data_IF_843292809767
#
_entry.id   IF_843292809767
#
_cell.length_a   1.000
_cell.length_b   1.000
_cell.length_c   1.000
_cell.angle_alpha   90.00
_cell.angle_beta   90.00
_cell.angle_gamma   90.00
#
_symmetry.space_group_name_H-M   'P 1'
#
loop_
_entity.id
_entity.type
_entity.pdbx_description
1 polymer ?
#
# COMPACT_ATOMS: atom_id res chain seq x y z
N UNK A 1 -5.81 27.82 -13.53
CA UNK A 1 -6.00 27.63 -12.02
C UNK A 1 -6.42 25.89 -11.45
N UNK A 2 -5.34 25.37 -10.87
CA UNK A 2 -5.42 23.88 -10.95
C UNK A 2 -7.11 23.80 -9.88
N UNK A 3 -7.86 23.36 -10.72
CA UNK A 3 -8.54 22.76 -10.03
C UNK A 3 -8.78 22.02 -9.12
N UNK A 4 -9.39 22.02 -7.37
CA UNK A 4 -9.41 21.43 -6.50
C UNK A 4 -9.69 20.04 -6.72
N UNK A 5 -8.70 18.68 -6.19
CA UNK A 5 -9.19 17.61 -6.59
C UNK A 5 -10.74 17.34 -5.59
N UNK A 6 -11.31 16.74 -6.35
CA UNK A 6 -12.85 16.41 -6.09
C UNK A 6 -12.73 14.66 -5.12
N UNK A 7 -11.50 14.43 -4.52
CA UNK A 7 -11.24 13.30 -3.93
C UNK A 7 -10.65 13.64 -2.56
N UNK A 8 -10.00 12.81 -1.80
CA UNK A 8 -9.30 12.60 -0.44
C UNK A 8 -8.81 11.30 -0.17
N UNK A 9 -7.44 11.18 0.66
CA UNK A 9 -6.82 10.26 0.96
C UNK A 9 -7.64 10.30 2.76
N UNK A 10 -8.11 9.22 2.73
CA UNK A 10 -8.12 9.06 4.43
C UNK A 10 -7.77 8.00 5.10
N UNK A 11 -7.22 7.64 6.17
CA UNK A 11 -7.11 6.86 7.30
C UNK A 11 -7.60 6.36 8.49
N UNK A 12 -7.71 5.36 8.67
CA UNK A 12 -8.35 4.36 10.11
C UNK A 12 -7.50 5.32 11.41
N UNK A 13 -8.54 6.04 11.91
CA UNK A 13 -7.90 5.99 13.64
C UNK A 13 -7.29 5.34 13.97
N UNK A 14 -8.31 3.95 14.25
CA UNK A 14 -8.39 2.81 15.23
C UNK A 14 -7.64 1.48 14.62
N UNK A 15 -6.40 1.31 15.03
CA UNK A 15 -5.49 0.78 14.62
C UNK A 15 -4.81 -0.13 15.95
N UNK A 16 -4.37 -1.31 15.39
CA UNK A 16 -3.41 -2.35 16.19
C UNK A 16 -2.30 -3.01 15.90
N UNK A 17 -1.12 -3.27 16.13
CA UNK A 17 0.04 -3.47 15.48
C UNK A 17 -0.11 -5.11 15.50
N UNK A 18 -1.17 -5.78 15.91
CA UNK A 18 -1.75 -7.18 15.81
C UNK A 18 -2.63 -7.29 14.53
N UNK A 19 -3.39 -6.49 13.69
CA UNK A 19 -3.96 -6.41 12.72
C UNK A 19 -3.38 -6.85 11.85
N UNK A 20 -4.29 -6.82 10.98
CA UNK A 20 -3.23 -7.74 9.21
C UNK A 20 -3.02 -6.45 8.60
N UNK A 21 -3.24 -5.70 8.85
CA UNK A 21 -3.05 -3.98 8.87
C UNK A 21 -2.65 -2.66 9.50
N UNK A 22 -1.81 -2.42 10.13
CA UNK A 22 -1.95 -1.41 11.18
C UNK A 22 -2.80 -0.09 10.63
N UNK A 23 -1.69 -0.08 9.31
CA UNK A 23 -2.04 1.66 8.79
C UNK A 23 -3.17 1.06 7.79
N UNK A 24 -4.56 1.52 7.33
CA UNK A 24 -5.12 1.35 6.79
C UNK A 24 -5.58 2.61 6.09
N UNK A 25 -5.30 3.23 4.86
CA UNK A 25 -5.43 4.16 4.01
C UNK A 25 -7.06 3.74 2.64
N UNK A 26 -7.99 4.67 2.77
CA UNK A 26 -8.15 4.80 1.55
C UNK A 26 -8.31 5.72 0.35
N UNK A 27 -8.76 6.00 -0.67
CA UNK A 27 -9.05 7.06 -1.55
C UNK A 27 -10.55 6.73 -1.20
N UNK A 28 -11.29 8.64 -1.11
CA UNK A 28 -12.89 8.84 -1.11
C UNK A 28 -13.19 10.07 -1.85
N UNK A 29 -14.38 9.78 -2.31
CA UNK A 29 -15.20 10.91 -2.30
C UNK A 29 -15.34 12.28 -1.81
N UNK A 30 -15.09 13.25 -2.36
CA UNK A 30 -15.46 14.24 -1.40
C UNK A 30 -16.53 14.44 -0.58
N UNK A 31 -16.38 14.05 0.44
CA UNK A 31 -17.29 14.12 1.90
C UNK A 31 -16.87 14.20 3.03
N UNK A 32 -18.28 14.45 4.17
CA UNK A 32 -17.28 14.64 5.49
C UNK A 32 -17.24 13.12 5.73
N UNK A 33 -15.98 13.31 6.76
CA UNK A 33 -15.81 12.22 7.89
C UNK A 33 -15.95 12.31 8.99
N UNK A 34 -16.54 11.19 9.98
CA UNK A 34 -16.62 11.11 11.47
C UNK A 34 -15.27 11.38 12.16
N UNK A 35 -14.96 10.82 13.31
CA UNK A 35 -13.80 11.25 14.28
C UNK A 35 -12.63 10.16 13.91
N UNK A 36 -13.59 8.83 13.70
CA UNK A 36 -12.87 7.66 13.61
C UNK A 36 -11.46 7.18 11.83
N UNK A 37 -11.85 8.52 11.29
CA UNK A 37 -10.97 8.65 9.94
C UNK A 37 -10.74 9.81 9.66
N UNK A 38 -9.74 9.85 9.79
CA UNK A 38 -8.29 11.32 9.58
C UNK A 38 -8.62 11.42 7.73
N UNK A 39 -8.57 12.81 7.46
CA UNK A 39 -8.22 13.16 5.91
C UNK A 39 -7.19 14.03 6.02
N UNK A 40 -6.91 13.89 4.53
CA UNK A 40 -6.31 15.01 3.94
C UNK A 40 -6.41 14.98 2.29
N UNK A 41 -5.90 16.24 2.35
CA UNK A 41 -5.84 17.07 0.50
C UNK A 41 -4.38 16.65 0.29
N UNK A 42 -3.99 16.35 -0.11
CA UNK A 42 -2.49 16.59 -0.98
C UNK A 42 -2.48 17.63 -1.98
N UNK A 43 -1.65 18.46 -1.98
CA UNK A 43 -1.37 19.32 -3.46
C UNK A 43 -0.40 18.71 -4.44
N UNK A 44 -0.83 17.64 -5.07
CA UNK A 44 -0.13 17.02 -5.70
C UNK A 44 -0.96 16.42 -7.30
N UNK A 45 0.19 16.36 -8.46
CA UNK A 45 -1.08 15.47 -9.51
C UNK A 45 -1.50 14.07 -9.30
N UNK A 46 -2.45 13.86 -9.92
CA UNK A 46 -3.36 12.65 -10.09
C UNK A 46 -2.75 11.68 -10.03
N UNK A 47 -1.27 11.59 -10.34
CA UNK A 47 -0.44 10.15 -10.93
C UNK A 47 0.17 10.04 -9.36
N UNK A 48 0.99 11.37 -8.75
CA UNK A 48 1.25 11.24 -7.45
C UNK A 48 0.23 10.93 -6.26
N UNK A 49 -0.80 11.79 -6.77
CA UNK A 49 -1.88 11.30 -5.54
C UNK A 49 -2.06 9.59 -5.20
N UNK A 50 -2.06 9.02 -6.16
CA UNK A 50 -2.00 7.38 -6.72
C UNK A 50 -1.09 6.74 -6.08
N UNK A 51 0.59 7.42 -5.74
CA UNK A 51 1.62 6.87 -5.74
C UNK A 51 1.61 7.22 -4.01
N UNK A 52 1.05 8.00 -3.70
CA UNK A 52 0.99 8.75 -2.05
C UNK A 52 0.28 7.54 -1.36
N UNK A 53 -1.01 7.14 -1.91
CA UNK A 53 -2.26 6.23 -1.49
C UNK A 53 -1.56 4.66 -1.82
N UNK A 54 -0.75 4.28 -2.82
CA UNK A 54 0.05 3.55 -2.90
C UNK A 54 1.19 3.02 -1.56
N UNK A 55 2.03 3.85 -1.47
CA UNK A 55 3.19 4.25 -0.40
C UNK A 55 2.23 4.19 1.14
N UNK A 56 1.30 5.02 0.77
CA UNK A 56 0.59 4.21 2.56
C UNK A 56 -0.01 3.23 2.69
N UNK A 57 -0.19 2.30 1.77
CA UNK A 57 -1.05 1.07 2.14
C UNK A 57 0.22 -0.09 1.75
N UNK A 58 1.12 0.43 1.80
CA UNK A 58 2.41 -0.28 1.51
C UNK A 58 2.97 -1.20 2.89
N UNK A 59 3.35 -2.37 2.75
CA UNK A 59 3.78 -3.35 3.70
C UNK A 59 5.44 -2.57 4.25
N UNK A 60 5.96 -2.17 3.12
CA UNK A 60 6.96 -1.25 4.24
C UNK A 60 6.30 -0.14 5.00
N UNK A 61 5.44 0.94 4.67
CA UNK A 61 4.91 1.83 5.36
C UNK A 61 4.53 1.19 6.77
N UNK A 62 3.27 0.06 6.54
CA UNK A 62 2.82 -0.75 7.46
C UNK A 62 3.59 -1.13 8.60
N UNK A 63 4.82 -2.08 8.09
CA UNK A 63 6.04 -2.24 8.67
C UNK A 63 6.34 -1.21 10.13
N UNK A 64 7.02 0.11 9.77
CA UNK A 64 7.19 1.31 9.97
C UNK A 64 6.36 1.45 11.20
N UNK A 65 5.23 1.80 11.02
CA UNK A 65 3.82 1.95 11.28
C UNK A 65 3.77 1.47 13.03
N UNK A 66 3.31 0.19 12.57
CA UNK A 66 3.78 -1.15 13.27
C UNK A 66 5.13 -1.24 14.33
N UNK A 67 6.30 -0.64 13.98
CA UNK A 67 7.10 -0.05 15.17
C UNK A 67 6.83 1.07 15.85
N UNK A 68 6.07 1.56 15.58
CA UNK A 68 6.11 3.17 16.25
C UNK A 68 4.72 3.48 16.79
N UNK A 69 3.28 2.62 16.72
CA UNK A 69 2.17 2.55 17.26
C UNK A 69 2.24 1.74 18.83
N UNK A 70 2.43 2.96 19.70
CA UNK A 70 2.31 2.42 20.58
C UNK A 70 1.42 2.39 21.78
N UNK A 71 -0.18 2.32 21.05
CA UNK A 71 -1.76 2.48 21.15
C UNK A 71 -2.45 1.98 20.52
N UNK A 72 -3.78 2.04 20.46
CA UNK A 72 -4.45 2.14 19.33
C UNK A 72 -5.46 3.13 18.82
N UNK A 73 -4.50 3.81 18.81
CA UNK A 73 -4.94 5.45 17.74
C UNK A 73 -3.66 5.93 16.51
N UNK A 74 -4.20 5.51 15.45
CA UNK A 74 -3.18 6.00 14.13
C UNK A 74 -2.91 7.27 14.34
N UNK A 75 -2.47 8.14 15.07
CA UNK A 75 -3.23 10.11 15.07
C UNK A 75 -2.04 10.61 14.21
N UNK A 76 -2.17 11.77 13.76
CA UNK A 76 -1.40 12.49 13.03
C UNK A 76 -0.22 12.38 13.14
N UNK A 77 0.49 12.97 14.71
CA UNK A 77 1.78 12.66 15.44
C UNK A 77 2.32 11.24 14.59
N UNK A 78 1.80 10.43 14.46
CA UNK A 78 2.56 9.01 13.96
C UNK A 78 2.46 8.80 12.30
N UNK A 79 1.61 9.40 11.54
CA UNK A 79 1.58 9.56 10.66
C UNK A 79 2.73 10.87 9.71
N UNK A 80 2.65 12.01 10.03
CA UNK A 80 4.02 12.97 10.50
C UNK A 80 5.70 11.83 10.62
N UNK A 81 5.58 10.94 10.81
CA UNK A 81 6.79 9.94 11.29
C UNK A 81 7.31 9.23 10.57
N UNK A 82 6.24 8.64 9.67
CA UNK A 82 6.50 7.91 8.60
C UNK A 82 7.42 7.94 7.48
N UNK A 83 7.75 7.13 6.86
CA UNK A 83 9.28 7.38 5.86
C UNK A 83 8.74 7.87 4.45
N UNK A 84 7.74 8.52 4.39
CA UNK A 84 7.07 8.52 2.72
C UNK A 84 7.83 9.15 1.84
N UNK A 85 7.69 8.16 0.49
CA UNK A 85 9.10 9.12 -0.85
C UNK A 85 8.27 10.21 -1.07
N UNK A 86 8.83 11.02 -1.10
CA UNK A 86 8.68 12.83 -1.18
C UNK A 86 7.81 12.62 -2.73
N UNK A 87 7.13 13.86 -3.12
CA UNK A 87 6.86 13.63 -4.77
C UNK A 87 7.77 13.00 -6.00
N UNK A 88 8.43 14.18 -5.82
CA UNK A 88 9.71 14.16 -6.60
C UNK A 88 11.18 12.82 -6.89
N UNK A 89 10.88 12.00 -5.83
CA UNK A 89 11.10 10.70 -5.86
C UNK A 89 10.78 9.62 -7.15
N UNK A 90 9.25 9.85 -7.47
CA UNK A 90 8.85 9.25 -8.76
C UNK A 90 9.16 9.70 -9.67
N UNK A 91 9.97 8.94 -10.92
CA UNK A 91 10.02 8.92 -12.04
C UNK A 91 8.70 8.82 -12.95
N UNK A 92 9.06 8.77 -14.19
CA UNK A 92 8.08 8.17 -14.97
C UNK A 92 7.47 7.09 -15.13
N UNK A 93 8.61 6.31 -15.27
CA UNK A 93 8.36 4.46 -15.02
C UNK A 93 7.48 4.28 -13.93
N UNK A 94 7.62 5.08 -12.53
CA UNK A 94 7.29 4.43 -11.36
C UNK A 94 5.62 4.78 -11.17
N UNK A 95 5.45 5.65 -11.74
CA UNK A 95 4.08 6.12 -12.07
C UNK A 95 3.37 5.35 -12.99
N UNK A 96 3.80 5.01 -14.20
CA UNK A 96 3.39 3.90 -15.07
C UNK A 96 3.07 2.85 -14.69
N UNK A 97 3.88 2.45 -13.61
CA UNK A 97 3.48 1.08 -12.92
C UNK A 97 2.53 1.61 -11.93
N UNK A 98 2.78 2.48 -11.13
CA UNK A 98 1.58 2.35 -10.12
C UNK A 98 0.63 2.44 -10.30
N UNK A 99 0.21 3.57 -11.29
CA UNK A 99 -0.88 4.36 -11.36
C UNK A 99 -2.15 3.35 -11.98
N UNK A 100 -2.13 2.44 -12.82
CA UNK A 100 -2.64 1.60 -13.60
C UNK A 100 -3.60 0.57 -12.04
N UNK A 101 -2.57 0.44 -11.39
CA UNK A 101 -3.01 -0.86 -9.74
C UNK A 101 -3.78 0.21 -8.82
N UNK A 102 -3.23 0.97 -8.59
CA UNK A 102 -3.72 2.08 -7.59
C UNK A 102 -5.27 2.21 -8.54
N UNK A 103 -5.50 2.56 -9.54
CA UNK A 103 -6.98 2.92 -10.08
C UNK A 103 -7.87 1.98 -9.98
N UNK A 104 -7.09 0.29 -10.74
CA UNK A 104 -8.14 -0.99 -10.56
C UNK A 104 -8.16 -0.90 -9.24
N UNK A 105 -7.39 -1.13 -8.12
CA UNK A 105 -7.99 -0.89 -6.68
C UNK A 105 -9.36 0.02 -6.07
N UNK A 106 -8.95 1.34 -6.13
CA UNK A 106 -10.11 2.29 -6.10
C UNK A 106 -11.22 2.49 -6.97
N UNK A 107 -10.78 2.51 -8.17
CA UNK A 107 -12.10 2.90 -9.13
C UNK A 107 -13.12 1.32 -9.24
N UNK A 108 -13.94 1.46 -7.85
CA UNK A 108 -14.68 0.72 -7.63
C UNK A 108 -16.39 0.92 -7.81
N UNK A 109 -16.34 2.11 -7.72
CA UNK A 109 -17.89 2.83 -7.71
C UNK A 109 -17.57 4.21 -9.17
N UNK A 110 -18.93 4.54 -9.11
CA UNK A 110 -19.00 6.04 -9.87
C UNK A 110 -18.41 7.09 -9.05
N UNK A 111 -18.48 6.61 -7.64
CA UNK A 111 -18.18 8.07 -6.75
C UNK A 111 -16.43 8.68 -6.74
N UNK A 112 -15.81 7.77 -7.12
CA UNK A 112 -14.39 7.98 -7.74
C UNK A 112 -14.26 8.21 -9.16
N UNK A 113 -14.90 8.27 -9.80
CA UNK A 113 -15.02 8.34 -11.56
C UNK A 113 -14.36 9.80 -11.69
N UNK A 114 -14.30 10.97 -10.77
CA UNK A 114 -13.40 12.26 -10.96
C UNK A 114 -12.03 12.08 -10.65
N UNK A 115 -11.70 10.85 -9.98
CA UNK A 115 -10.48 10.57 -9.78
C UNK A 115 -9.66 9.63 -10.77
N UNK A 116 -10.84 8.63 -11.36
CA UNK A 116 -10.51 7.83 -12.87
C UNK A 116 -10.22 8.76 -13.87
N UNK A 117 -11.10 9.88 -14.21
CA UNK A 117 -11.09 10.60 -15.16
C UNK A 117 -9.52 11.65 -15.23
N UNK A 118 -9.20 12.29 -14.00
CA UNK A 118 -7.95 12.76 -13.59
C UNK A 118 -6.89 12.07 -14.01
N UNK A 119 -7.00 10.45 -13.89
CA UNK A 119 -5.80 9.89 -14.09
C UNK A 119 -5.48 9.23 -15.70
N UNK A 120 -6.83 9.76 -16.38
CA UNK A 120 -7.07 9.42 -17.96
C UNK A 120 -8.14 8.17 -18.56
N UNK A 121 -8.91 8.06 -17.04
CA UNK A 121 -9.31 6.85 -17.62
C UNK A 121 -11.17 7.13 -17.62
N UNK A 122 -11.78 7.09 -18.55
CA UNK A 122 -13.10 7.17 -18.61
C UNK A 122 -14.42 5.98 -19.09
N UNK A 123 -13.54 4.52 -18.64
CA UNK A 123 -14.22 3.63 -18.71
C UNK A 123 -15.27 3.29 -17.32
N UNK A 124 -16.04 1.86 -17.03
CA UNK A 124 -16.61 1.75 -16.32
C UNK A 124 -15.83 1.34 -14.62
N UNK A 125 -16.25 1.57 -13.62
CA UNK A 125 -16.25 0.73 -12.67
C UNK A 125 -15.25 -0.46 -12.55
N UNK A 126 -14.06 -1.00 -12.28
CA UNK A 126 -13.50 -2.00 -12.40
C UNK A 126 -14.37 -3.27 -10.85
N UNK A 127 -14.67 -4.35 -11.98
CA UNK A 127 -15.34 -5.27 -10.86
C UNK A 127 -14.02 -5.48 -9.80
N UNK A 128 -15.45 -5.94 -8.61
CA UNK A 128 -14.44 -6.77 -7.49
C UNK A 128 -14.06 -8.46 -8.02
N UNK A 129 -12.77 -8.66 -7.74
CA UNK A 129 -12.18 -9.72 -7.73
C UNK A 129 -11.27 -9.62 -6.62
N UNK A 130 -11.39 -10.20 -5.30
CA UNK A 130 -10.28 -10.92 -4.48
C UNK A 130 -9.32 -10.97 -4.63
N UNK A 131 -8.78 -12.17 -5.47
CA UNK A 131 -7.96 -12.64 -5.84
C UNK A 131 -6.83 -11.94 -6.75
N UNK A 132 -7.62 -11.07 -7.73
CA UNK A 132 -6.93 -9.82 -8.59
C UNK A 132 -6.46 -8.26 -7.84
N UNK A 133 -7.42 -8.18 -7.02
CA UNK A 133 -6.74 -7.47 -5.68
C UNK A 133 -5.99 -7.67 -4.98
N UNK A 134 -5.53 -8.84 -4.60
CA UNK A 134 -4.63 -9.21 -3.85
C UNK A 134 -3.72 -9.60 -4.29
N UNK A 135 -3.42 -9.52 -5.68
CA UNK A 135 -2.37 -9.76 -6.57
C UNK A 135 -1.80 -8.32 -6.95
N UNK A 136 -2.96 -7.38 -6.88
CA UNK A 136 -2.18 -5.72 -7.44
C UNK A 136 -1.70 -5.74 -5.74
N UNK A 137 -2.17 -5.40 -5.08
CA UNK A 137 -1.62 -5.43 -3.52
C UNK A 137 -0.08 -5.26 -3.32
N UNK A 138 0.10 -6.89 -3.78
CA UNK A 138 1.56 -7.80 -3.73
C UNK A 138 2.52 -7.16 -4.37
N UNK A 139 2.10 -6.84 -5.79
CA UNK A 139 2.63 -5.74 -6.50
C UNK A 139 3.10 -4.67 -6.07
N UNK A 140 2.05 -4.28 -5.41
CA UNK A 140 2.57 -2.56 -5.19
C UNK A 140 3.78 -2.56 -3.63
N UNK A 141 3.10 -3.89 -2.98
CA UNK A 141 4.59 -4.12 -1.69
C UNK A 141 5.48 -4.29 -1.91
N UNK A 142 5.56 -5.39 -3.43
CA UNK A 142 6.95 -5.43 -4.15
C UNK A 142 7.62 -4.10 -4.74
N UNK A 143 6.89 -3.54 -5.70
CA UNK A 143 7.07 -2.43 -5.94
C UNK A 143 8.02 -0.90 -4.97
N UNK A 144 7.35 -1.42 -3.94
CA UNK A 144 7.81 -0.24 -2.74
C UNK A 144 9.27 -0.65 -1.77
N UNK A 145 8.67 -1.86 -1.84
CA UNK A 145 9.90 -2.55 -1.59
C UNK A 145 11.43 -1.86 -1.57
N UNK A 146 11.43 -2.50 -3.29
CA UNK A 146 12.09 -1.91 -4.48
C UNK A 146 13.04 0.04 -4.15
N UNK A 147 11.81 0.72 -4.20
CA UNK A 147 11.83 2.00 -4.34
C UNK A 147 12.33 2.18 -3.03
N UNK A 148 11.98 1.77 -2.09
CA UNK A 148 12.66 1.84 -0.62
C UNK A 148 13.83 1.01 -0.63
N UNK A 149 14.74 0.51 -1.55
CA UNK A 149 15.75 -0.23 -1.64
C UNK A 149 16.45 -1.25 -1.10
N UNK A 150 15.64 -2.39 -0.52
CA UNK A 150 15.19 -3.14 0.58
C UNK A 150 15.79 -4.15 -0.53
N UNK A 151 16.47 -5.26 -0.01
CA UNK A 151 17.36 -5.89 -0.26
C UNK A 151 16.15 -7.41 -0.38
N UNK A 152 16.22 -8.89 -1.09
CA UNK A 152 15.00 -9.38 -1.11
C UNK A 152 15.31 -10.03 -0.06
N UNK A 153 16.26 -10.21 1.45
CA UNK A 153 16.46 -10.80 2.02
C UNK A 153 15.89 -9.97 3.52
N UNK A 154 15.98 -8.68 3.36
CA UNK A 154 15.32 -7.54 4.05
C UNK A 154 13.66 -7.64 3.87
N UNK A 155 13.42 -7.87 2.36
CA UNK A 155 11.87 -8.01 2.28
C UNK A 155 10.90 -8.97 3.33
N UNK A 156 11.88 -9.94 2.93
CA UNK A 156 11.49 -11.63 3.79
C UNK A 156 11.65 -11.40 5.71
N UNK A 157 12.34 -10.42 6.02
CA UNK A 157 12.62 -10.37 7.47
C UNK A 157 11.34 -9.24 7.30
N UNK A 158 10.97 -8.67 6.69
CA UNK A 158 9.80 -7.24 6.94
C UNK A 158 9.02 -8.40 7.14
N UNK A 159 8.77 -9.25 6.31
CA UNK A 159 7.21 -10.32 5.80
C UNK A 159 7.18 -10.94 7.42
N UNK A 160 8.23 -11.64 7.43
CA UNK A 160 8.34 -12.99 8.48
C UNK A 160 9.81 -12.98 8.72
N UNK A 161 10.22 -12.22 10.23
CA UNK A 161 11.52 -12.35 10.51
C UNK A 161 11.64 -14.10 10.52
N UNK A 162 11.37 -14.72 10.84
CA UNK A 162 11.27 -16.04 10.78
C UNK A 162 11.96 -16.94 10.00
N UNK A 163 11.67 -16.02 8.79
CA UNK A 163 12.42 -16.98 7.20
C UNK A 163 13.82 -16.36 7.25
N UNK A 164 14.39 -15.85 8.66
CA UNK A 164 15.46 -15.40 8.01
C UNK A 164 16.71 -15.56 9.32
N UNK A 165 15.81 -14.97 10.66
CA UNK A 165 16.58 -15.17 11.34
C UNK A 165 16.12 -16.88 12.46
N UNK A 166 15.83 -18.13 11.94
CA UNK A 166 15.03 -19.22 12.14
C UNK A 166 13.50 -19.02 13.01
N UNK A 167 12.76 -20.64 12.59
CA UNK A 167 11.83 -21.05 13.33
C UNK A 167 11.75 -20.53 14.93
N UNK A 168 12.62 -20.34 15.64
CA UNK A 168 12.39 -19.80 17.39
C UNK A 168 12.86 -18.70 17.49
N UNK A 169 12.74 -17.46 16.39
CA UNK A 169 12.69 -15.82 16.28
C UNK A 169 11.78 -15.81 17.08
N UNK A 170 11.28 -15.07 18.61
CA UNK A 170 9.97 -14.67 18.89
C UNK A 170 9.06 -13.72 18.47
N UNK A 171 9.61 -12.84 17.71
CA UNK A 171 8.55 -12.15 16.60
C UNK A 171 8.03 -12.08 15.27
N UNK A 172 6.65 -11.66 15.18
CA UNK A 172 6.35 -12.22 13.99
C UNK A 172 5.39 -10.68 13.52
N UNK A 173 5.73 -10.32 12.42
CA UNK A 173 5.51 -8.67 11.73
C UNK A 173 4.09 -8.66 11.88
N UNK A 174 3.44 -9.49 10.85
CA UNK A 174 2.10 -9.26 10.52
C UNK A 174 1.15 -10.81 11.49
N UNK A 175 1.62 -10.62 12.20
CA UNK A 175 0.74 -12.07 13.08
C UNK A 175 -0.88 -12.13 12.72
N UNK A 176 -1.98 -11.35 12.38
CA UNK A 176 -3.27 -11.25 12.49
C UNK A 176 -3.23 -11.28 10.43
N UNK A 177 -2.45 -11.45 9.88
CA UNK A 177 -2.56 -11.35 8.32
C UNK A 177 -2.21 -12.99 8.43
N UNK A 178 -0.53 -13.18 8.84
CA UNK A 178 -0.33 -14.94 8.54
C UNK A 178 -0.81 -15.94 9.18
N UNK A 179 -1.62 -15.50 10.13
CA UNK A 179 -2.90 -16.83 11.01
C UNK A 179 -3.77 -16.33 10.19
N UNK A 180 -4.11 -15.95 9.50
CA UNK A 180 -5.91 -15.66 8.82
C UNK A 180 -5.46 -16.34 7.42
N UNK A 181 -4.22 -16.12 6.57
CA UNK A 181 -4.37 -17.02 5.25
C UNK A 181 -3.74 -18.12 5.64
N UNK A 182 -2.77 -18.34 6.63
CA UNK A 182 -2.81 -19.80 6.97
C UNK A 182 -4.07 -20.76 7.17
N UNK A 183 -4.57 -20.66 7.89
CA UNK A 183 -5.87 -21.18 8.06
C UNK A 183 -6.86 -20.93 6.79
N UNK A 184 -7.12 -19.95 5.97
CA UNK A 184 -7.42 -20.16 4.87
C UNK A 184 -6.83 -20.83 3.71
N UNK A 185 -5.81 -20.64 3.64
CA UNK A 185 -4.97 -21.29 2.39
C UNK A 185 -3.67 -22.39 2.90
N UNK A 186 -3.97 -22.87 4.06
CA UNK A 186 -2.84 -23.08 4.53
C UNK A 186 -1.14 -22.99 4.40
N UNK A 187 -0.70 -21.91 3.62
CA UNK A 187 -0.06 -20.95 3.11
C UNK A 187 -0.07 -19.48 3.75
N UNK A 188 1.42 -18.97 3.77
CA UNK A 188 1.13 -17.59 4.13
C UNK A 188 1.70 -16.72 2.38
N UNK A 189 0.50 -16.63 1.81
CA UNK A 189 -0.08 -16.45 0.51
C UNK A 189 0.57 -14.80 0.41
N UNK A 190 0.34 -13.91 1.05
CA UNK A 190 0.85 -12.32 0.57
C UNK A 190 2.64 -12.99 0.87
N UNK A 191 3.22 -13.51 1.29
CA UNK A 191 4.53 -13.09 1.64
C UNK A 191 5.12 -13.94 0.41
N UNK A 192 4.43 -14.97 -0.25
CA UNK A 192 4.99 -15.69 -1.44
C UNK A 192 4.93 -14.82 -2.67
N UNK A 193 3.32 -14.01 -2.75
CA UNK A 193 3.14 -13.43 -4.15
C UNK A 193 4.12 -12.32 -4.04
N UNK A 194 4.25 -11.27 -3.01
CA UNK A 194 5.33 -10.62 -2.28
C UNK A 194 6.43 -10.69 -2.95
N UNK A 195 7.09 -11.63 -2.56
CA UNK A 195 8.31 -12.17 -2.89
C UNK A 195 8.79 -12.63 -4.78
N UNK A 196 7.49 -13.31 -5.18
CA UNK A 196 7.70 -13.77 -6.32
C UNK A 196 7.40 -12.11 -7.25
N UNK A 197 6.89 -11.23 -6.96
CA UNK A 197 6.53 -10.12 -7.74
C UNK A 197 8.06 -8.80 -7.38
N UNK A 198 8.80 -8.96 -6.30
CA UNK A 198 9.94 -8.77 -6.05
C UNK A 198 11.00 -9.22 -7.21
N UNK A 199 11.17 -10.64 -7.11
CA UNK A 199 11.88 -11.19 -8.31
C UNK A 199 11.67 -10.93 -9.52
N UNK A 200 10.21 -10.88 -9.80
CA UNK A 200 10.27 -10.72 -11.59
C UNK A 200 10.39 -8.95 -11.98
N UNK A 201 9.95 -8.10 -11.04
CA UNK A 201 10.51 -6.31 -10.66
C UNK A 201 12.23 -6.53 -11.15
N UNK A 202 12.92 -7.28 -10.27
CA UNK A 202 14.69 -7.77 -10.35
C UNK A 202 14.91 -8.10 -11.87
N UNK A 203 14.17 -9.29 -12.18
CA UNK A 203 14.79 -9.57 -13.18
C UNK A 203 14.28 -8.84 -14.56
N UNK A 204 13.31 -8.66 -14.55
CA UNK A 204 13.09 -7.18 -16.09
C UNK A 204 14.46 -6.13 -16.13
N UNK A 205 15.09 -5.82 -15.31
CA UNK A 205 15.96 -4.51 -14.86
C UNK A 205 17.45 -4.98 -14.99
N UNK A 206 17.36 -6.25 -15.27
CA UNK A 206 18.83 -7.42 -15.74
C UNK A 206 18.90 -7.91 -17.10
N UNK A 207 17.90 -7.28 -17.43
CA UNK A 207 17.48 -7.85 -19.35
C UNK A 207 18.29 -6.54 -20.09
N UNK A 208 19.70 -6.61 -20.46
CA UNK A 208 20.08 -4.88 -21.39
C UNK A 208 19.64 -4.93 -22.57
N UNK A 209 18.70 -3.80 -23.13
CA UNK A 209 18.21 -3.27 -24.04
C UNK A 209 19.59 -3.52 -25.11
#
# INVERSE_FOLDING_TARGET
ESRSPKYLIGWRRNARSNDERTLISGLLHLTAAGDSLFIMKPKATPSRYAALYASLNSIVTDWVARQKLGGVNFSFYYMEQLPILPPEAYGEEDLDYITPRVLELTYTSHDLAPFARDLGYDGEPFGWDPDRRHQLRCELDAYYARLYGLTRDELRYTLDPAEVMGPDYPSVTFPGLKRKEIAEHSEYVTQRRVLEAFDQLSATEGTPS
#
